data_IF_363016249689
#
_entry.id   IF_363016249689
#
_cell.length_a   1.000
_cell.length_b   1.000
_cell.length_c   1.000
_cell.angle_alpha   90.00
_cell.angle_beta   90.00
_cell.angle_gamma   90.00
#
_symmetry.space_group_name_H-M   'P 1'
#
loop_
_entity.id
_entity.type
_entity.pdbx_description
1 polymer ?
#
# COMPACT_ATOMS: atom_id res chain seq x y z
N UNK A 1 16.79 -2.70 -2.82
CA UNK A 1 17.14 -3.45 -3.89
C UNK A 1 18.52 -2.87 -4.44
N UNK A 2 19.31 -2.20 -3.40
CA UNK A 2 20.95 -2.53 -3.31
C UNK A 2 21.24 -3.01 -2.50
N UNK A 3 20.42 -2.55 -0.80
CA UNK A 3 20.85 -3.08 0.14
C UNK A 3 20.26 -4.88 0.16
N UNK A 4 19.53 -5.32 -0.32
CA UNK A 4 19.06 -6.41 -0.22
C UNK A 4 20.38 -7.56 -0.84
N UNK A 5 20.48 -6.87 -1.90
CA UNK A 5 21.64 -7.59 -2.72
C UNK A 5 22.74 -7.79 -2.06
N UNK A 6 23.29 -6.33 -1.50
CA UNK A 6 24.13 -6.12 -0.63
C UNK A 6 24.24 -6.88 0.89
N UNK A 7 23.27 -7.10 1.15
CA UNK A 7 23.07 -8.00 2.19
C UNK A 7 23.65 -9.66 1.89
N UNK A 8 22.34 -10.11 0.73
CA UNK A 8 22.58 -11.20 0.45
C UNK A 8 24.15 -11.55 -0.43
N UNK A 9 25.17 -10.52 -1.00
CA UNK A 9 26.58 -11.23 -0.99
C UNK A 9 26.92 -10.71 -0.16
N UNK A 10 26.67 -10.01 1.81
CA UNK A 10 27.47 -9.88 2.62
C UNK A 10 27.32 -11.51 3.01
N UNK A 11 26.31 -11.70 3.70
CA UNK A 11 25.73 -13.14 3.66
C UNK A 11 26.53 -14.39 3.04
N UNK A 12 26.88 -14.23 1.84
CA UNK A 12 28.45 -15.14 1.21
C UNK A 12 29.64 -14.95 1.31
N UNK A 13 29.64 -13.34 2.41
CA UNK A 13 31.13 -13.20 2.09
C UNK A 13 31.42 -13.85 3.92
N UNK A 14 30.68 -13.66 4.93
CA UNK A 14 31.16 -13.78 6.17
C UNK A 14 30.48 -15.32 6.49
N UNK A 15 30.74 -16.25 5.60
CA UNK A 15 30.67 -17.87 5.37
C UNK A 15 31.88 -18.34 6.26
N UNK A 16 31.50 -18.61 8.01
CA UNK A 16 32.49 -19.06 8.55
C UNK A 16 32.51 -20.47 8.02
N UNK A 17 34.36 -20.54 8.04
CA UNK A 17 34.44 -22.24 7.46
C UNK A 17 34.34 -23.27 8.58
N UNK A 18 34.09 -22.61 9.58
CA UNK A 18 33.33 -23.55 10.84
C UNK A 18 32.09 -23.86 10.60
N UNK A 19 31.08 -24.30 9.72
CA UNK A 19 30.37 -24.60 9.64
C UNK A 19 29.36 -25.42 10.75
N UNK A 20 28.33 -24.07 10.84
CA UNK A 20 26.80 -25.04 11.90
C UNK A 20 26.39 -24.12 12.09
N UNK A 21 24.97 -23.88 10.89
CA UNK A 21 23.61 -23.76 10.98
C UNK A 21 23.26 -23.51 9.29
N UNK A 22 22.05 -23.73 8.80
CA UNK A 22 21.54 -23.64 7.47
C UNK A 22 22.13 -22.42 7.21
N UNK A 23 22.53 -22.19 5.73
CA UNK A 23 23.17 -20.85 5.37
C UNK A 23 21.57 -20.08 5.31
N UNK A 24 20.85 -19.57 5.95
CA UNK A 24 19.44 -18.63 6.35
C UNK A 24 20.11 -17.36 5.97
N UNK A 25 19.19 -15.99 4.86
CA UNK A 25 19.09 -14.55 5.53
C UNK A 25 18.51 -14.96 6.78
N UNK A 26 19.57 -13.81 7.58
CA UNK A 26 19.15 -13.61 8.90
C UNK A 26 18.60 -12.53 9.20
N UNK A 27 17.64 -12.22 7.88
CA UNK A 27 16.79 -11.02 7.59
C UNK A 27 15.54 -11.49 7.49
N UNK A 28 14.02 -10.61 7.74
CA UNK A 28 12.95 -10.51 6.65
C UNK A 28 12.43 -9.44 6.36
N UNK A 29 12.09 -9.50 5.15
CA UNK A 29 11.06 -7.55 5.10
C UNK A 29 10.04 -8.00 5.15
N UNK A 30 9.10 -6.74 5.65
CA UNK A 30 7.82 -6.80 6.27
C UNK A 30 7.27 -5.30 5.57
N UNK A 31 5.94 -5.96 5.01
CA UNK A 31 5.24 -4.51 4.73
C UNK A 31 4.12 -4.82 5.93
N UNK A 32 3.51 -3.60 6.49
CA UNK A 32 2.08 -3.68 7.25
C UNK A 32 1.07 -2.60 6.62
N UNK A 33 -0.05 -3.11 6.13
CA UNK A 33 -0.72 -2.09 5.89
C UNK A 33 -2.08 -2.33 6.64
N UNK A 34 -2.45 -0.36 7.11
CA UNK A 34 -3.78 -0.33 7.83
C UNK A 34 -4.77 0.59 7.37
N UNK A 35 -5.50 -0.32 6.28
CA UNK A 35 -6.68 0.48 6.30
C UNK A 35 -7.53 0.90 6.97
N UNK A 36 -7.94 2.34 6.87
CA UNK A 36 -9.15 2.44 7.79
C UNK A 36 -10.31 2.74 6.87
N UNK A 37 -11.83 2.78 7.98
CA UNK A 37 -12.96 2.65 7.17
C UNK A 37 -13.32 3.77 6.24
N UNK A 38 -13.00 4.45 6.57
CA UNK A 38 -13.01 6.22 5.68
C UNK A 38 -12.10 5.35 3.85
N UNK A 39 -10.99 4.77 4.48
CA UNK A 39 -9.72 4.32 2.87
C UNK A 39 -8.48 5.16 3.04
N UNK A 40 -8.60 5.49 3.84
CA UNK A 40 -7.12 5.78 4.41
C UNK A 40 -5.89 5.19 4.92
N UNK A 41 -4.75 4.97 4.41
CA UNK A 41 -4.30 3.85 4.30
C UNK A 41 -2.53 4.29 4.63
N UNK A 42 -1.91 3.98 6.03
CA UNK A 42 -1.31 4.00 6.51
C UNK A 42 -0.17 2.56 6.38
N UNK A 43 1.14 3.20 6.12
CA UNK A 43 1.94 1.80 5.69
C UNK A 43 3.12 1.96 6.89
N UNK A 44 3.87 0.72 7.40
CA UNK A 44 5.18 0.42 8.09
C UNK A 44 5.51 -0.49 6.68
N UNK A 45 6.90 -0.11 6.55
CA UNK A 45 7.31 -0.60 5.51
C UNK A 45 9.19 -1.28 5.75
N UNK A 46 9.20 -2.06 6.18
CA UNK A 46 11.09 -2.60 6.62
C UNK A 46 11.70 -3.85 5.42
N UNK A 47 11.83 -2.90 4.58
CA UNK A 47 12.67 -3.88 3.08
C UNK A 47 11.95 -4.29 2.15
N UNK A 48 10.47 -4.32 1.91
CA UNK A 48 9.38 -4.65 1.20
C UNK A 48 9.93 -4.19 0.27
N UNK A 49 8.73 -4.46 -1.12
CA UNK A 49 8.36 -3.59 -1.96
C UNK A 49 7.25 -3.16 -2.10
N UNK A 50 7.06 -1.52 -2.72
CA UNK A 50 5.80 -0.80 -2.33
C UNK A 50 5.31 -1.42 -3.31
N UNK A 51 3.59 -1.69 -2.42
CA UNK A 51 2.66 -1.86 -3.20
C UNK A 51 2.24 -1.23 -4.98
N UNK A 52 1.71 -1.45 -5.71
CA UNK A 52 1.03 -0.59 -6.59
C UNK A 52 -0.41 -0.60 -5.93
N UNK A 53 -0.94 0.75 -6.46
CA UNK A 53 -2.32 1.15 -6.26
C UNK A 53 -2.52 1.38 -7.87
N UNK A 54 -3.39 0.61 -8.30
CA UNK A 54 -4.33 0.65 -9.47
C UNK A 54 -5.67 1.31 -9.36
N UNK A 55 -5.73 2.69 -10.33
CA UNK A 55 -6.50 3.65 -10.61
C UNK A 55 -6.84 2.61 -12.02
N UNK A 56 -8.33 3.41 -12.05
CA UNK A 56 -8.70 3.00 -13.93
C UNK A 56 -7.50 3.78 -14.69
N UNK A 57 -7.07 4.65 -14.26
CA UNK A 57 -5.85 5.22 -15.41
C UNK A 57 -4.48 4.58 -15.16
N UNK A 58 -4.08 3.50 -14.42
CA UNK A 58 -3.20 2.98 -14.53
C UNK A 58 -2.52 2.52 -13.76
N UNK A 59 -1.17 2.22 -13.07
CA UNK A 59 -0.40 1.27 -11.62
C UNK A 59 0.68 2.53 -11.44
N UNK A 60 0.17 3.15 -10.31
CA UNK A 60 1.77 3.77 -9.59
C UNK A 60 2.49 2.83 -8.09
N UNK A 61 3.12 3.36 -7.65
CA UNK A 61 3.79 2.90 -6.33
C UNK A 61 2.68 3.51 -5.37
N UNK A 62 2.05 2.71 -4.30
CA UNK A 62 1.56 3.27 -3.06
C UNK A 62 2.23 4.67 -2.54
N UNK A 63 3.78 4.66 -2.42
CA UNK A 63 4.34 5.53 -1.63
C UNK A 63 5.60 5.23 -2.39
N UNK A 64 6.38 6.75 -2.55
CA UNK A 64 7.96 6.77 -3.08
C UNK A 64 8.77 6.82 -1.38
N UNK A 65 8.52 6.66 -0.62
CA UNK A 65 9.54 6.67 0.18
C UNK A 65 10.40 5.51 1.00
N UNK A 66 11.15 6.26 1.36
CA UNK A 66 12.53 5.07 1.18
C UNK A 66 12.08 4.05 2.62
N UNK A 67 12.04 2.78 1.95
CA UNK A 67 11.97 1.64 3.46
C UNK A 67 12.44 2.23 4.58
N UNK A 68 12.22 1.61 6.19
CA UNK A 68 12.84 1.05 6.84
C UNK A 68 13.99 -0.28 6.73
N UNK A 69 15.25 -0.12 7.17
CA UNK A 69 15.84 -1.33 7.05
C UNK A 69 14.93 -2.71 7.34
N UNK A 70 15.61 -3.74 6.49
CA UNK A 70 15.21 -5.53 7.26
C UNK A 70 15.12 -5.87 8.99
N UNK A 71 13.97 -6.73 9.02
CA UNK A 71 14.23 -6.78 10.30
C UNK A 71 15.31 -8.47 10.52
N UNK A 72 16.23 -7.70 11.72
CA UNK A 72 16.81 -8.72 11.94
C UNK A 72 18.36 -8.48 11.89
N UNK A 73 19.53 -7.72 10.51
CA UNK A 73 20.80 -7.47 10.96
C UNK A 73 20.92 -6.09 11.11
N UNK A 74 20.58 -5.35 11.09
CA UNK A 74 20.52 -4.00 11.95
C UNK A 74 19.47 -3.32 13.22
N UNK A 75 19.96 -2.55 13.95
CA UNK A 75 18.84 -2.15 14.95
C UNK A 75 18.02 -1.29 13.91
N UNK A 76 16.15 -1.52 14.42
CA UNK A 76 15.45 -0.44 13.70
C UNK A 76 15.41 0.84 14.51
N UNK A 77 15.24 2.15 14.06
CA UNK A 77 14.80 2.76 14.57
C UNK A 77 14.17 3.17 15.96
N UNK A 78 14.15 4.05 16.69
CA UNK A 78 13.73 3.93 17.85
C UNK A 78 11.91 4.40 18.09
N UNK A 79 12.01 4.73 17.22
CA UNK A 79 10.32 5.33 16.14
C UNK A 79 10.25 4.74 14.64
N UNK A 80 9.30 3.97 14.74
CA UNK A 80 8.70 3.32 13.31
C UNK A 80 7.38 4.23 12.59
N UNK A 81 7.62 5.11 12.55
CA UNK A 81 6.83 5.91 11.83
C UNK A 81 6.03 5.28 10.50
N UNK A 82 4.61 5.54 10.55
CA UNK A 82 4.01 5.03 9.46
C UNK A 82 3.93 6.01 8.29
N UNK A 83 4.30 5.97 7.09
CA UNK A 83 3.99 6.29 6.04
C UNK A 83 2.40 6.40 5.81
N UNK A 84 1.82 8.15 6.14
CA UNK A 84 0.46 7.78 5.23
C UNK A 84 0.76 7.91 3.37
N UNK A 85 -0.35 7.05 2.87
CA UNK A 85 -0.02 6.86 1.65
C UNK A 85 -1.66 7.62 1.40
N UNK A 86 -1.57 7.76 0.02
CA UNK A 86 -2.93 7.74 -1.09
C UNK A 86 -4.09 6.95 -0.31
N UNK A 87 -5.69 7.60 -0.47
CA UNK A 87 -6.61 7.07 0.23
C UNK A 87 -7.22 5.83 -1.14
N UNK A 88 -7.45 4.34 -0.77
CA UNK A 88 -7.98 3.48 -1.21
C UNK A 88 -9.34 3.85 -1.96
N UNK A 89 -9.60 4.33 -2.88
CA UNK A 89 -10.61 4.77 -3.01
C UNK A 89 -11.90 3.62 -3.64
N UNK A 90 -13.22 3.46 -3.40
CA UNK A 90 -14.15 2.27 -4.13
C UNK A 90 -13.56 2.15 -6.02
N UNK A 91 -13.68 0.78 -6.07
CA UNK A 91 -13.46 0.42 -7.03
C UNK A 91 -11.77 0.49 -7.57
N UNK A 92 -10.79 0.93 -6.75
CA UNK A 92 -9.31 0.52 -6.99
C UNK A 92 -8.96 0.00 -6.51
N UNK A 93 -7.78 -0.44 -6.74
CA UNK A 93 -7.22 -2.20 -5.44
C UNK A 93 -5.85 -1.46 -5.64
N UNK A 94 -5.04 -2.82 -4.61
CA UNK A 94 -3.60 -2.75 -4.32
C UNK A 94 -3.58 -3.40 -4.60
N UNK A 95 -1.73 -4.14 -5.17
CA UNK A 95 -1.47 -4.99 -5.77
C UNK A 95 -0.15 -5.11 -4.77
N UNK A 96 -0.27 -6.01 -3.87
CA UNK A 96 1.27 -6.67 -2.97
C UNK A 96 1.79 -7.73 -3.89
N UNK A 97 3.51 -7.49 -4.01
CA UNK A 97 4.12 -8.49 -4.01
C UNK A 97 5.33 -8.93 -3.74
N UNK A 98 6.21 -10.25 -3.85
CA UNK A 98 7.79 -10.38 -3.29
C UNK A 98 8.31 -9.61 -4.43
N UNK A 99 9.62 -9.64 -3.71
CA UNK A 99 10.64 -9.00 -4.88
C UNK A 99 10.41 -10.16 -6.15
N UNK A 100 10.50 -11.56 -6.09
CA UNK A 100 10.38 -12.51 -6.70
C UNK A 100 9.76 -12.55 -7.88
N UNK A 101 8.45 -11.40 -7.68
CA UNK A 101 7.86 -11.31 -8.98
C UNK A 101 8.58 -10.13 -9.69
N UNK A 102 9.01 -9.03 -9.63
CA UNK A 102 10.05 -8.29 -9.99
C UNK A 102 11.54 -8.88 -10.39
N UNK A 103 11.72 -9.64 -9.68
CA UNK A 103 12.94 -10.03 -9.98
C UNK A 103 13.31 -11.45 -11.21
N UNK A 104 12.02 -11.95 -11.44
CA UNK A 104 12.00 -12.53 -12.52
C UNK A 104 12.54 -12.46 -13.62
N UNK A 105 12.60 -13.39 -14.87
CA UNK A 105 13.77 -13.01 -15.27
C UNK A 105 13.15 -13.92 -17.27
N UNK A 106 13.48 -13.20 -17.92
CA UNK A 106 13.62 -14.13 -19.36
C UNK A 106 14.93 -14.71 -19.75
N UNK A 107 15.00 -15.49 -21.08
CA UNK A 107 15.98 -16.16 -21.40
C UNK A 107 17.55 -15.28 -21.60
N UNK A 108 17.26 -13.41 -21.76
CA UNK A 108 17.86 -12.70 -22.46
C UNK A 108 18.40 -12.03 -21.09
N UNK A 109 17.64 -12.39 -19.71
CA UNK A 109 18.23 -12.20 -18.80
C UNK A 109 17.23 -10.25 -18.26
N UNK A 110 16.76 -10.34 -18.61
CA UNK A 110 15.73 -9.20 -18.86
C UNK A 110 14.54 -9.34 -17.64
N UNK A 111 14.31 -8.31 -16.63
CA UNK A 111 13.82 -8.29 -15.13
C UNK A 111 11.76 -8.17 -16.20
N UNK A 112 10.98 -8.67 -15.32
CA UNK A 112 9.82 -8.50 -15.58
C UNK A 112 9.20 -7.41 -15.47
N UNK A 113 8.28 -6.54 -16.63
CA UNK A 113 8.16 -5.60 -16.74
C UNK A 113 6.41 -5.42 -15.64
N UNK A 114 6.77 -5.92 -14.59
CA UNK A 114 5.48 -5.98 -13.64
C UNK A 114 4.24 -4.88 -13.86
N UNK A 115 5.02 -3.48 -13.87
CA UNK A 115 4.03 -2.09 -13.49
C UNK A 115 3.71 -1.88 -14.99
N UNK A 116 4.12 -2.03 -15.97
CA UNK A 116 3.98 -1.84 -17.57
C UNK A 116 2.48 -3.33 -17.23
N UNK A 117 2.99 -4.58 -17.15
CA UNK A 117 1.75 -5.37 -17.03
C UNK A 117 0.44 -4.92 -15.59
N UNK A 118 1.24 -4.38 -15.24
CA UNK A 118 -0.54 -3.65 -13.98
C UNK A 118 -1.37 -2.39 -14.69
N UNK A 119 -0.55 -1.58 -15.53
CA UNK A 119 -1.10 -0.37 -16.02
C UNK A 119 -2.17 -0.76 -17.17
N UNK A 120 -1.35 -1.91 -17.82
CA UNK A 120 -2.41 -2.63 -18.64
C UNK A 120 -3.66 -3.38 -17.93
N UNK A 121 -3.65 -4.02 -17.25
CA UNK A 121 -4.17 -4.54 -16.07
C UNK A 121 -5.35 -3.26 -15.33
N UNK A 122 -4.64 -2.58 -15.16
CA UNK A 122 -5.84 -1.38 -14.32
C UNK A 122 -6.48 -0.71 -15.42
N UNK A 123 -6.59 -0.90 -16.80
CA UNK A 123 -7.29 -0.47 -18.14
C UNK A 123 -8.47 -1.07 -18.32
N UNK A 124 -8.36 -2.14 -18.07
CA UNK A 124 -9.59 -3.54 -18.31
C UNK A 124 -10.65 -3.33 -17.53
N UNK A 125 -11.75 -3.34 -17.56
CA UNK A 125 -13.30 -2.54 -17.28
C UNK A 125 -13.94 -4.17 -17.41
N UNK A 126 -15.06 -4.72 -16.31
CA UNK A 126 -14.43 -4.02 -14.79
C UNK A 126 -13.08 -4.25 -14.04
N UNK A 127 -12.42 -3.52 -13.84
CA UNK A 127 -10.98 -3.94 -12.78
C UNK A 127 -11.70 -5.29 -11.14
N UNK A 128 -11.09 -5.90 -11.78
CA UNK A 128 -11.48 -7.31 -10.71
C UNK A 128 -10.21 -7.55 -10.09
N UNK A 129 -10.10 -7.99 -8.85
CA UNK A 129 -8.39 -8.93 -8.40
C UNK A 129 -8.57 -10.40 -9.49
N UNK A 130 -9.28 -10.62 -9.67
CA UNK A 130 -8.92 -12.21 -10.44
C UNK A 130 -8.57 -11.85 -12.24
N UNK A 131 -9.31 -10.45 -13.17
CA UNK A 131 -8.32 -9.88 -14.07
C UNK A 131 -7.19 -9.66 -13.99
N UNK A 132 -6.81 -9.03 -12.99
CA UNK A 132 -5.41 -8.48 -12.09
C UNK A 132 -4.48 -9.75 -12.11
N UNK A 133 -5.00 -10.66 -11.51
CA UNK A 133 -4.22 -11.96 -11.42
C UNK A 133 -3.95 -12.54 -12.65
N UNK A 134 -5.08 -12.87 -13.09
CA UNK A 134 -4.64 -13.73 -14.69
C UNK A 134 -3.97 -13.09 -15.41
N UNK A 135 -3.86 -11.32 -15.77
CA UNK A 135 -3.35 -11.41 -16.24
C UNK A 135 -1.56 -10.85 -16.45
N UNK A 136 -1.30 -10.74 -14.38
CA UNK A 136 0.16 -10.68 -14.34
C UNK A 136 0.31 -11.87 -14.56
N UNK A 137 -0.18 -13.18 -13.77
CA UNK A 137 -0.35 -14.99 -14.44
C UNK A 137 0.47 -14.83 -15.55
N UNK A 138 -0.45 -14.71 -16.57
CA UNK A 138 -0.26 -15.21 -18.14
C UNK A 138 1.03 -14.20 -18.28
N UNK A 139 1.30 -13.18 -18.00
CA UNK A 139 2.10 -11.70 -18.43
C UNK A 139 3.75 -12.88 -17.87
N UNK A 140 3.79 -13.30 -16.61
CA UNK A 140 4.72 -13.85 -15.68
C UNK A 140 5.06 -15.09 -17.06
N UNK A 141 4.29 -16.13 -17.13
CA UNK A 141 4.50 -17.37 -17.68
C UNK A 141 5.13 -17.17 -18.99
N UNK A 142 4.57 -16.08 -19.97
CA UNK A 142 4.77 -15.52 -20.87
C UNK A 142 6.41 -15.28 -21.10
N UNK A 143 6.78 -14.41 -20.43
CA UNK A 143 7.95 -13.96 -19.93
C UNK A 143 9.65 -14.79 -19.57
N UNK A 144 8.98 -15.86 -18.51
CA UNK A 144 9.80 -16.88 -17.98
C UNK A 144 9.79 -17.93 -18.96
N UNK A 145 11.12 -18.63 -19.04
CA UNK A 145 11.58 -19.93 -19.42
C UNK A 145 11.40 -20.83 -18.51
N UNK A 146 12.22 -20.86 -17.54
CA UNK A 146 12.05 -21.59 -16.79
C UNK A 146 10.93 -21.02 -15.07
N UNK A 147 10.77 -21.80 -14.30
CA UNK A 147 10.45 -21.49 -13.17
C UNK A 147 11.00 -20.28 -12.80
N UNK A 148 10.53 -18.67 -11.71
CA UNK A 148 11.67 -17.77 -10.97
C UNK A 148 12.09 -18.27 -10.26
N UNK A 149 13.42 -17.90 -10.20
CA UNK A 149 14.53 -17.90 -9.06
C UNK A 149 14.10 -18.08 -7.89
N UNK A 150 13.22 -17.24 -7.77
CA UNK A 150 12.53 -16.72 -6.25
C UNK A 150 11.67 -16.93 -5.98
N UNK A 151 10.89 -16.74 -4.65
CA UNK A 151 9.22 -17.18 -4.83
C UNK A 151 8.60 -15.88 -5.22
N UNK A 152 7.47 -16.50 -5.80
CA UNK A 152 6.21 -15.24 -6.60
C UNK A 152 5.21 -15.12 -5.74
N UNK A 153 4.82 -14.22 -4.97
CA UNK A 153 3.79 -14.19 -4.24
C UNK A 153 3.27 -12.72 -4.41
N UNK A 154 1.71 -12.79 -4.95
CA UNK A 154 1.08 -11.76 -4.98
C UNK A 154 -0.07 -11.58 -4.45
N UNK A 155 -0.59 -10.08 -3.57
CA UNK A 155 -2.12 -9.99 -2.76
C UNK A 155 -2.70 -8.97 -3.66
N UNK A 156 -4.25 -9.09 -4.05
CA UNK A 156 -4.79 -8.25 -4.93
C UNK A 156 -5.53 -8.10 -4.08
N UNK A 157 -5.66 -7.13 -3.27
CA UNK A 157 -6.72 -5.79 -2.40
C UNK A 157 -7.67 -5.01 -3.08
N UNK A 158 -9.15 -5.54 -3.83
CA UNK A 158 -9.98 -4.41 -4.31
C UNK A 158 -10.80 -3.57 -3.28
N UNK A 159 -10.92 -2.45 -3.06
CA UNK A 159 -12.33 -1.88 -2.25
C UNK A 159 -13.71 -2.12 -3.04
N UNK A 160 -14.25 -2.79 -2.64
CA UNK A 160 -15.24 -3.06 -2.92
C UNK A 160 -16.90 -2.03 -2.14
N UNK A 161 -16.31 -1.69 -1.10
CA UNK A 161 -17.35 -0.46 -0.26
C UNK A 161 -18.01 0.80 -1.04
N UNK A 162 -18.34 0.63 -1.38
CA UNK A 162 -19.18 2.14 -1.87
C UNK A 162 -18.50 3.75 -1.56
N UNK A 163 -18.96 3.92 -2.35
CA UNK A 163 -18.40 5.79 -2.41
C UNK A 163 -19.53 6.08 -1.04
N UNK A 164 -18.85 6.50 0.14
CA UNK A 164 -19.76 7.91 0.59
C UNK A 164 -19.72 8.65 0.74
N UNK A 165 -20.78 8.76 0.11
CA UNK A 165 -21.19 10.20 0.30
C UNK A 165 -20.50 11.56 0.96
N UNK A 166 -19.80 11.85 0.44
CA UNK A 166 -19.04 13.29 1.49
C UNK A 166 -20.07 13.56 2.18
N UNK A 167 -20.21 13.60 3.43
CA UNK A 167 -20.69 14.56 4.03
C UNK A 167 -20.88 16.10 3.84
N UNK A 168 -22.00 16.48 3.21
CA UNK A 168 -21.81 17.94 3.28
C UNK A 168 -21.25 18.41 4.42
N UNK A 169 -20.70 19.68 4.33
CA UNK A 169 -20.25 20.49 5.63
C UNK A 169 -21.74 21.54 6.18
N UNK A 170 -22.97 20.65 6.23
CA UNK A 170 -23.90 21.75 6.87
C UNK A 170 -23.23 23.02 7.38
N UNK A 171 -22.93 24.10 7.00
CA UNK A 171 -22.85 25.36 7.24
C UNK A 171 -24.05 25.61 8.26
N UNK A 172 -23.77 25.38 9.77
CA UNK A 172 -24.86 25.41 10.41
C UNK A 172 -24.92 26.97 10.51
N UNK A 173 -25.83 27.86 9.48
CA UNK A 173 -26.01 28.75 10.21
C UNK A 173 -26.55 29.72 11.44
N UNK A 174 -25.93 29.96 12.51
CA UNK A 174 -26.65 30.24 14.05
C UNK A 174 -27.45 31.52 13.10
N UNK A 175 -28.54 31.61 13.03
CA UNK A 175 -29.55 32.91 13.25
C UNK A 175 -29.70 33.11 14.53
N UNK A 176 -29.02 33.92 14.74
CA UNK A 176 -29.50 34.67 16.07
C UNK A 176 -30.83 35.62 15.96
N UNK A 177 -31.64 34.78 16.60
CA UNK A 177 -32.85 35.35 17.10
C UNK A 177 -32.91 36.52 17.98
N UNK A 178 -32.78 37.99 17.63
CA UNK A 178 -32.80 39.39 18.79
C UNK A 178 -34.10 38.71 19.89
N UNK A 179 -33.99 38.93 21.03
CA UNK A 179 -35.17 38.93 21.75
C UNK A 179 -35.20 40.14 21.68
N UNK A 180 -36.72 40.52 21.73
CA UNK A 180 -37.45 41.44 21.90
C UNK A 180 -37.74 41.79 23.57
N UNK A 181 -37.47 42.43 23.96
CA UNK A 181 -37.52 43.22 25.30
C UNK A 181 -38.38 44.23 25.28
N UNK A 182 -39.98 44.19 25.42
CA UNK A 182 -41.33 44.59 25.69
C UNK A 182 -41.04 45.16 27.28
N UNK A 183 -41.78 46.46 27.36
CA UNK A 183 -41.57 47.11 28.75
C UNK A 183 -42.60 46.90 29.58
N UNK A 184 -42.21 46.36 31.20
CA UNK A 184 -43.23 46.26 31.59
C UNK A 184 -44.19 47.54 32.03
N UNK A 185 -45.51 47.06 31.86
CA UNK A 185 -46.35 48.30 32.40
C UNK A 185 -46.92 48.05 34.25
N UNK A 186 -46.88 48.90 34.49
CA UNK A 186 -47.35 48.50 36.38
C UNK A 186 -49.03 48.03 36.73
N UNK A 187 -49.24 47.70 37.37
CA UNK A 187 -50.43 47.42 38.63
C UNK A 187 -51.71 48.63 38.51
N UNK A 188 -52.82 48.38 38.49
CA UNK A 188 -53.67 49.38 38.72
C UNK A 188 -54.50 48.79 39.62
N UNK A 189 -54.75 49.02 40.66
CA UNK A 189 -56.39 48.87 41.19
C UNK A 189 -57.08 49.90 41.87
N UNK A 190 -58.07 50.02 42.60
CA UNK A 190 -58.80 51.23 42.54
C UNK A 190 -59.42 51.50 43.96
N UNK A 191 -59.82 53.05 43.94
CA UNK A 191 -60.40 53.92 45.04
C UNK A 191 -59.77 53.99 46.26
#
# INVERSE_FOLDING_TARGET
>A
RAMARHLRERARTDADPAGTGPDGEEFVTVLLLEILPAGEVRALNCGHPWPHLLTGSGAEPLARADPLPPLGPFPLPADLPAVACPRLRPGEALVLHTDGAEEARDAEGRFFPLRDVLTEAAREQPLTAQSVRRRVLTALLRHTTDPPQDDVALLILRNERPARPAASRLRSGVRTAAADLGPSDHLQFPA
#
